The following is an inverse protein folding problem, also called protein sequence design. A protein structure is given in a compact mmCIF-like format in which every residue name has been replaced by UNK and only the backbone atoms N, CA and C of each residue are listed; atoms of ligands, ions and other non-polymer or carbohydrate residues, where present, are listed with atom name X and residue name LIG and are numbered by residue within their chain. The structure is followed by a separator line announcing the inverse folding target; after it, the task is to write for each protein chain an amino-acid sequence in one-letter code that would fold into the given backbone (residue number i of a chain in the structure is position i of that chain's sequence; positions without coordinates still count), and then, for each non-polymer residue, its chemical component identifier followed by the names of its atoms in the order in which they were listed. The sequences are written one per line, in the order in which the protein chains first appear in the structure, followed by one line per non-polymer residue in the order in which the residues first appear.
data_IF_516431158897
#
_entry.id   IF_516431158897
#
_cell.length_a   1.000
_cell.length_b   1.000
_cell.length_c   1.000
_cell.angle_alpha   90.00
_cell.angle_beta   90.00
_cell.angle_gamma   90.00
#
_symmetry.space_group_name_H-M   'P 1'
#
loop_
_entity.id
_entity.type
_entity.pdbx_description
1 polymer ?
#
# COMPACT_ATOMS: atom_id res chain seq x y z
N UNK A 1 7.65 2.78 -12.88
CA UNK A 1 6.64 2.56 -13.23
C UNK A 1 5.41 2.45 -11.59
N UNK A 2 4.72 3.64 -11.76
CA UNK A 2 3.85 3.61 -9.78
C UNK A 2 2.64 2.99 -10.49
N UNK A 3 2.50 1.30 -10.23
CA UNK A 3 1.55 0.70 -10.17
C UNK A 3 -0.16 1.27 -9.37
N UNK A 4 0.33 1.74 -8.65
CA UNK A 4 -0.65 2.75 -7.88
C UNK A 4 -1.54 3.63 -8.70
N UNK A 5 -0.61 4.93 -9.21
CA UNK A 5 -0.75 5.90 -9.98
C UNK A 5 -1.55 5.28 -11.08
N UNK A 6 -0.80 4.46 -11.82
CA UNK A 6 -1.15 4.18 -13.03
C UNK A 6 -2.49 2.99 -13.27
N UNK A 7 -3.19 2.57 -12.17
CA UNK A 7 -4.26 1.63 -11.95
C UNK A 7 -5.33 2.44 -11.52
N UNK A 8 -5.19 3.87 -10.85
CA UNK A 8 -5.67 4.80 -10.30
C UNK A 8 -6.19 4.30 -8.75
N UNK A 9 -5.47 3.65 -8.29
CA UNK A 9 -5.91 2.25 -7.11
C UNK A 9 -6.84 1.31 -7.07
N UNK A 10 -6.82 0.88 -8.28
CA UNK A 10 -7.70 0.21 -8.51
C UNK A 10 -7.01 -1.53 -8.23
N UNK A 11 -7.51 -2.54 -7.03
CA UNK A 11 -6.70 -3.39 -6.81
C UNK A 11 -7.00 -4.99 -7.81
N UNK A 12 -7.54 -4.35 -8.17
CA UNK A 12 -8.28 -5.40 -9.40
C UNK A 12 -7.44 -5.43 -11.16
N UNK A 13 -7.25 -4.10 -11.15
CA UNK A 13 -6.89 -3.44 -12.70
C UNK A 13 -5.78 -4.11 -12.31
N UNK A 14 -5.10 -3.92 -11.08
CA UNK A 14 -3.53 -3.71 -11.02
C UNK A 14 -3.16 -5.16 -10.75
N UNK A 15 -3.94 -6.21 -10.53
CA UNK A 15 -3.77 -7.27 -10.57
C UNK A 15 -3.99 -8.09 -11.97
N UNK A 16 -4.98 -7.43 -12.43
CA UNK A 16 -4.46 -7.95 -14.20
C UNK A 16 -3.44 -7.31 -14.94
N UNK A 17 -3.11 -6.23 -14.99
CA UNK A 17 -2.05 -5.63 -15.10
C UNK A 17 -0.78 -6.58 -14.82
N UNK A 18 -0.66 -7.41 -13.88
CA UNK A 18 0.75 -7.67 -13.04
C UNK A 18 0.64 -9.38 -14.09
N UNK A 19 -1.01 -9.99 -14.04
CA UNK A 19 -1.31 -10.97 -14.37
C UNK A 19 -0.59 -10.83 -15.87
N UNK A 20 -1.52 -10.34 -16.74
CA UNK A 20 -1.12 -10.29 -18.24
C UNK A 20 0.64 -10.17 -18.60
N UNK A 21 1.06 -9.53 -17.82
CA UNK A 21 2.72 -9.21 -17.99
C UNK A 21 3.82 -10.50 -17.27
N UNK A 22 2.97 -11.59 -16.78
CA UNK A 22 3.57 -12.33 -15.88
C UNK A 22 4.40 -11.98 -14.38
N UNK A 23 3.93 -10.82 -14.09
CA UNK A 23 4.76 -10.71 -12.83
C UNK A 23 4.09 -11.30 -11.50
N UNK A 24 4.40 -11.44 -10.37
CA UNK A 24 4.22 -11.54 -9.42
C UNK A 24 4.22 -10.09 -8.22
N UNK A 25 3.68 -9.95 -7.36
CA UNK A 25 4.59 -8.84 -6.21
C UNK A 25 5.23 -9.40 -5.48
N UNK A 26 6.12 -8.28 -5.37
CA UNK A 26 7.52 -8.60 -4.36
C UNK A 26 7.03 -8.11 -3.16
N UNK A 27 7.41 -9.72 -2.21
CA UNK A 27 7.25 -9.22 -0.68
C UNK A 27 7.58 -8.14 -0.21
N UNK A 28 8.80 -7.94 -0.38
CA UNK A 28 9.63 -6.27 -0.14
C UNK A 28 8.44 -5.03 -0.32
N UNK A 29 7.49 -5.48 -1.40
CA UNK A 29 7.18 -3.55 -1.36
C UNK A 29 5.87 -3.24 -0.57
N UNK A 30 5.78 -4.62 -0.15
CA UNK A 30 4.37 -4.21 0.97
C UNK A 30 5.01 -3.83 2.64
N UNK A 31 6.17 -4.55 2.45
CA UNK A 31 7.43 -4.42 3.78
C UNK A 31 7.43 -2.53 3.82
N UNK A 32 8.24 -2.32 2.26
CA UNK A 32 8.66 -0.80 2.38
C UNK A 32 7.82 0.20 2.81
N UNK A 33 6.52 -0.08 2.32
CA UNK A 33 5.49 0.99 2.32
C UNK A 33 4.75 0.88 4.04
N UNK A 34 4.65 -0.39 4.53
CA UNK A 34 4.87 -0.80 6.05
C UNK A 34 5.31 0.21 7.02
N UNK A 35 6.56 -0.08 6.53
CA UNK A 35 7.57 0.35 7.25
C UNK A 35 8.44 2.08 7.43
N UNK A 36 8.16 2.71 5.71
CA UNK A 36 7.68 4.09 5.37
C UNK A 36 6.31 4.68 6.11
N UNK A 37 5.32 3.90 6.73
CA UNK A 37 4.50 4.51 7.09
C UNK A 37 4.80 4.48 8.46
N UNK A 38 4.98 3.77 9.26
CA UNK A 38 5.51 3.22 10.82
C UNK A 38 6.76 3.93 11.25
N UNK A 39 7.58 4.53 10.24
CA UNK A 39 8.49 5.91 10.69
C UNK A 39 7.66 7.17 11.02
N UNK A 40 6.55 7.52 10.43
CA UNK A 40 5.79 8.84 10.00
C UNK A 40 5.47 8.71 11.42
N UNK A 41 4.44 7.54 12.11
CA UNK A 41 3.98 7.71 13.04
C UNK A 41 3.49 8.53 14.56
N UNK A 42 4.89 8.81 14.77
CA UNK A 42 5.07 9.57 16.16
C UNK A 42 4.87 10.86 15.84
N UNK A 43 4.99 11.50 14.73
CA UNK A 43 4.62 12.46 14.20
C UNK A 43 3.82 12.91 14.04
N UNK A 44 3.00 12.14 13.13
CA UNK A 44 1.33 12.05 13.25
C UNK A 44 0.81 12.14 14.05
N UNK A 45 0.95 11.12 15.09
CA UNK A 45 1.06 11.40 16.53
C UNK A 45 0.32 12.39 17.49
N UNK A 46 1.59 13.33 16.96
CA UNK A 46 1.51 14.87 17.43
C UNK A 46 0.67 15.97 16.99
N UNK A 47 0.98 15.27 15.47
CA UNK A 47 -0.41 16.69 14.71
C UNK A 47 -1.84 16.15 15.39
N UNK A 48 -2.19 15.19 15.11
CA UNK A 48 -4.03 14.65 15.41
C UNK A 48 -3.84 14.97 17.33
N UNK A 49 -3.16 14.67 18.01
CA UNK A 49 -3.30 14.88 19.49
C UNK A 49 -3.20 16.99 19.69
N UNK A 50 -2.59 17.47 18.92
CA UNK A 50 -2.20 18.94 18.69
C UNK A 50 -3.44 19.65 17.97
N UNK A 51 -4.51 18.77 17.60
CA UNK A 51 -4.88 19.37 15.98
C UNK A 51 -4.58 20.13 15.47
N UNK A 52 -3.39 19.95 15.40
CA UNK A 52 -2.69 21.23 14.41
C UNK A 52 -3.22 20.87 12.35
N UNK A 53 -3.76 22.17 12.11
CA UNK A 53 -4.15 21.80 10.76
C UNK A 53 -3.07 22.47 10.09
N UNK A 54 -1.76 22.84 10.53
CA UNK A 54 -0.85 23.27 9.51
C UNK A 54 0.45 21.65 9.65
N UNK A 55 -0.18 20.72 10.37
CA UNK A 55 0.62 19.07 9.98
C UNK A 55 -0.21 18.79 8.55
N UNK A 56 -1.69 18.72 8.21
CA UNK A 56 -2.14 18.31 6.94
C UNK A 56 -1.37 18.10 6.17
N UNK A 57 -0.07 18.09 5.94
CA UNK A 57 0.57 17.66 4.59
C UNK A 57 1.02 16.46 4.97
N UNK A 58 1.64 16.14 6.25
CA UNK A 58 2.48 14.89 6.84
C UNK A 58 0.79 14.23 7.03
N UNK A 59 0.06 14.22 7.23
CA UNK A 59 -1.60 13.75 7.30
C UNK A 59 -1.65 13.23 5.66
N UNK A 60 -1.97 14.13 4.94
CA UNK A 60 -1.96 13.44 3.84
C UNK A 60 -1.19 12.55 3.28
N UNK A 61 0.56 12.92 3.37
CA UNK A 61 1.42 11.66 2.67
C UNK A 61 0.87 10.65 3.77
N UNK A 62 0.74 10.52 5.02
CA UNK A 62 0.70 9.15 5.84
C UNK A 62 -0.39 8.78 5.36
N UNK A 63 -1.52 9.28 4.61
CA UNK A 63 -2.94 8.62 4.12
C UNK A 63 -2.68 8.12 2.71
N UNK A 64 -1.76 8.95 1.79
CA UNK A 64 -1.25 8.52 0.77
C UNK A 64 -0.16 6.73 0.84
N UNK A 65 0.98 6.98 2.10
CA UNK A 65 1.15 5.46 1.77
C UNK A 65 0.49 4.68 2.72
N UNK A 66 -0.65 4.82 3.44
CA UNK A 66 -2.16 3.95 4.07
C UNK A 66 -2.17 3.42 2.99
N UNK A 67 -2.81 4.12 1.87
CA UNK A 67 -3.78 3.79 0.21
C UNK A 67 -2.51 3.13 -0.17
N UNK A 68 -1.18 3.25 -0.32
CA UNK A 68 -0.28 1.82 -1.19
C UNK A 68 -0.19 0.95 -0.21
N UNK A 69 -0.07 0.70 0.97
CA UNK A 69 0.20 -0.36 1.82
C UNK A 69 -1.31 -1.12 1.68
N UNK A 70 -2.05 -0.49 1.50
CA UNK A 70 -3.66 -1.57 1.18
C UNK A 70 -3.42 -2.33 0.40
N UNK A 71 -3.50 -1.16 -1.22
CA UNK A 71 -3.42 -1.64 -2.41
C UNK A 71 -2.36 -2.74 -2.88
N UNK A 72 -1.33 -3.13 -2.34
CA UNK A 72 -0.04 -3.72 -2.69
C UNK A 72 -0.90 -5.08 -1.66
N UNK A 73 -1.35 -5.03 -0.66
CA UNK A 73 -2.04 -5.98 0.25
C UNK A 73 -2.96 -6.50 -0.54
N UNK A 74 -3.76 -5.72 -1.35
CA UNK A 74 -5.19 -6.16 -1.67
C UNK A 74 -4.76 -7.09 -3.19
N UNK A 75 -3.72 -6.70 -3.46
CA UNK A 75 -3.35 -7.04 -4.76
C UNK A 75 -2.96 -8.90 -4.33
N UNK A 76 -1.76 -9.01 -3.67
CA UNK A 76 -1.02 -9.68 -2.90
C UNK A 76 -2.26 -10.78 -2.64
N UNK A 77 -3.40 -10.61 -1.54
CA UNK A 77 -4.30 -11.53 -1.69
C UNK A 77 -5.41 -12.01 -2.59
N UNK A 78 -5.26 -11.10 -3.74
CA UNK A 78 -5.73 -11.60 -5.21
C UNK A 78 -5.26 -12.93 -5.80
N UNK A 79 -3.81 -12.58 -5.65
CA UNK A 79 -2.46 -13.72 -6.36
C UNK A 79 -2.94 -15.00 -5.25
N UNK A 80 -2.71 -14.88 -3.95
CA UNK A 80 -3.08 -16.16 -2.74
C UNK A 80 -4.45 -16.82 -3.09
N UNK A 81 -5.75 -16.19 -3.42
CA UNK A 81 -6.63 -16.86 -3.60
C UNK A 81 -6.44 -17.45 -5.31
N UNK A 82 -5.93 -17.17 -6.07
CA UNK A 82 -5.45 -18.21 -7.21
C UNK A 82 -4.37 -18.89 -7.25
N UNK A 83 -3.97 -19.05 -6.25
CA UNK A 83 -2.85 -19.86 -5.94
C UNK A 83 -3.46 -21.39 -5.08
N UNK A 84 -4.43 -20.99 -5.02
CA UNK A 84 -5.33 -21.82 -4.05
C UNK A 84 -5.01 -22.01 -2.53
N UNK A 85 -4.78 -20.75 -1.73
CA UNK A 85 -4.57 -20.46 -0.56
C UNK A 85 -2.59 -21.06 -0.19
N UNK A 86 -1.86 -21.10 -1.14
CA UNK A 86 -0.76 -22.40 -0.96
C UNK A 86 0.11 -21.63 -0.67
N UNK A 87 0.29 -20.27 -0.71
CA UNK A 87 1.09 -19.30 0.28
C UNK A 87 1.29 -19.19 1.55
N UNK A 88 1.90 -19.76 2.01
CA UNK A 88 2.17 -20.23 3.91
C UNK A 88 2.48 -18.81 4.65
N UNK A 89 1.50 -18.51 5.56
CA UNK A 89 1.96 -17.28 6.08
C UNK A 89 2.95 -17.71 7.19
#
# INVERSE_FOLDING_TARGET
MDLFADTNGSVVKAYLVLKTNGKSIPPNWIKRYKDSRKKREKDIIKILRKRDLLGITHLNEWETFYKKECFYNGIRILFELEWGGKTKR
#
